data_IF_295627515358
#
_entry.id   IF_295627515358
#
_cell.length_a   1.000
_cell.length_b   1.000
_cell.length_c   1.000
_cell.angle_alpha   90.00
_cell.angle_beta   90.00
_cell.angle_gamma   90.00
#
_symmetry.space_group_name_H-M   'P 1'
#
loop_
_entity.id
_entity.type
_entity.pdbx_description
1 polymer ?
#
# COMPACT_ATOMS: atom_id res chain seq x y z
N UNK A 1 -10.23 -0.33 7.49
CA UNK A 1 -10.48 1.05 6.84
C UNK A 1 -10.73 0.75 5.65
N UNK A 2 -11.33 1.84 4.80
CA UNK A 2 -11.83 2.26 3.53
C UNK A 2 -11.11 3.71 3.04
N UNK A 3 -10.74 3.94 2.53
CA UNK A 3 -10.70 5.29 1.62
C UNK A 3 -11.92 5.36 0.83
N UNK A 4 -12.41 6.57 1.13
CA UNK A 4 -13.78 6.88 0.92
C UNK A 4 -13.70 8.37 0.41
N UNK A 5 -12.66 8.82 0.29
CA UNK A 5 -12.58 10.66 -0.53
C UNK A 5 -11.24 11.04 0.13
N UNK A 6 -10.36 11.90 -1.32
CA UNK A 6 -9.25 12.40 -1.34
C UNK A 6 -9.66 14.13 -1.77
N UNK A 7 -8.39 14.90 -1.47
CA UNK A 7 -8.42 15.68 -2.30
C UNK A 7 -6.96 15.99 -1.80
N UNK A 8 -6.27 16.51 -2.81
CA UNK A 8 -4.84 16.71 -3.24
C UNK A 8 -4.50 18.33 -3.39
N UNK A 9 -3.36 19.04 -2.54
CA UNK A 9 -3.20 20.25 -2.72
C UNK A 9 -1.34 20.16 -3.10
N UNK A 10 -1.28 21.56 -3.84
CA UNK A 10 0.10 21.46 -4.10
C UNK A 10 1.06 20.81 -4.57
N UNK A 11 0.99 19.76 -5.20
CA UNK A 11 1.49 18.32 -5.51
C UNK A 11 1.59 18.52 -6.89
N UNK A 12 3.26 18.67 -7.33
CA UNK A 12 3.95 18.56 -8.87
C UNK A 12 2.76 19.88 -9.56
N UNK A 13 2.58 19.18 -10.52
CA UNK A 13 1.20 19.80 -11.76
C UNK A 13 -0.04 20.11 -10.61
N UNK A 14 -0.18 19.41 -9.76
CA UNK A 14 -1.65 19.98 -9.22
C UNK A 14 -1.29 20.79 -7.73
N UNK A 15 -2.56 21.95 -8.26
CA UNK A 15 -2.32 22.94 -7.35
C UNK A 15 -3.77 22.51 -6.32
N UNK A 16 -4.65 21.99 -7.04
CA UNK A 16 -5.75 21.93 -6.05
C UNK A 16 -6.63 20.97 -6.86
N UNK A 17 -6.96 19.53 -6.65
CA UNK A 17 -7.62 18.45 -7.52
C UNK A 17 -9.13 18.77 -6.53
N UNK A 18 -9.79 19.78 -6.15
CA UNK A 18 -10.86 19.40 -5.43
C UNK A 18 -11.17 17.98 -4.86
N UNK A 19 -12.12 17.84 -3.86
CA UNK A 19 -12.51 16.71 -2.77
C UNK A 19 -12.88 15.75 -4.24
N UNK A 20 -12.45 14.33 -4.11
CA UNK A 20 -13.49 13.00 -5.18
C UNK A 20 -13.32 12.14 -4.27
N UNK A 21 -14.81 11.54 -4.91
CA UNK A 21 -14.58 10.05 -3.57
C UNK A 21 -14.10 9.21 -4.60
N UNK A 22 -13.81 8.27 -3.84
CA UNK A 22 -12.92 6.67 -4.14
C UNK A 22 -14.13 5.49 -3.70
N UNK A 23 -14.71 4.93 -4.69
CA UNK A 23 -15.11 3.47 -4.19
C UNK A 23 -14.07 2.35 -4.23
N UNK A 24 -14.43 0.99 -4.10
CA UNK A 24 -13.56 -0.06 -4.74
C UNK A 24 -12.94 -0.31 -5.68
N UNK A 25 -13.86 0.23 -6.69
CA UNK A 25 -12.78 0.67 -8.01
C UNK A 25 -12.85 2.12 -8.77
N UNK A 26 -11.81 2.70 -8.67
CA UNK A 26 -11.98 4.13 -8.75
C UNK A 26 -10.89 4.24 -10.52
N UNK A 27 -11.74 4.78 -11.38
CA UNK A 27 -11.39 4.98 -12.80
C UNK A 27 -10.77 6.42 -13.37
N UNK A 28 -9.75 6.80 -13.25
CA UNK A 28 -9.19 8.54 -13.19
C UNK A 28 -9.07 8.13 -14.87
N UNK A 29 -9.87 9.59 -15.30
CA UNK A 29 -9.90 9.39 -17.17
C UNK A 29 -9.39 11.21 -16.81
N UNK A 30 -8.59 11.38 -18.10
CA UNK A 30 -7.90 12.77 -18.30
C UNK A 30 -7.42 12.31 -19.18
N UNK A 31 -6.80 13.93 -19.96
CA UNK A 31 -5.90 14.11 -21.01
C UNK A 31 -4.29 13.50 -20.74
N UNK A 32 -3.50 13.38 -21.31
CA UNK A 32 -1.96 13.65 -21.11
C UNK A 32 -1.90 14.48 -20.24
N UNK A 33 -1.12 14.63 -19.80
CA UNK A 33 -0.34 15.98 -18.73
C UNK A 33 -1.15 16.14 -17.43
N UNK A 34 -2.80 15.69 -17.61
CA UNK A 34 -3.42 16.46 -16.78
C UNK A 34 -3.74 15.89 -15.15
N UNK A 35 -1.89 15.57 -14.91
CA UNK A 35 -1.73 15.60 -13.28
C UNK A 35 -2.20 13.73 -12.99
N UNK A 36 -2.97 13.00 -13.44
CA UNK A 36 -3.29 11.77 -13.02
C UNK A 36 -1.93 10.93 -12.53
N UNK A 37 -0.95 10.73 -12.79
CA UNK A 37 -0.14 10.28 -12.30
C UNK A 37 0.53 10.71 -10.98
N UNK A 38 0.67 12.33 -10.84
CA UNK A 38 0.76 12.79 -9.77
C UNK A 38 -0.27 12.69 -8.70
N UNK A 39 -1.51 12.67 -9.10
CA UNK A 39 -2.38 12.30 -8.39
C UNK A 39 -2.38 10.64 -7.14
N UNK A 40 -1.89 9.89 -8.44
CA UNK A 40 -1.77 8.89 -7.56
C UNK A 40 -0.63 8.56 -6.72
N UNK A 41 0.77 9.08 -6.96
CA UNK A 41 1.47 9.32 -6.27
C UNK A 41 1.42 10.42 -5.28
N UNK A 42 0.63 11.36 -4.79
CA UNK A 42 0.38 11.78 -3.62
C UNK A 42 -0.08 10.97 -2.73
N UNK A 43 -1.56 10.21 -3.28
CA UNK A 43 -2.30 8.63 -2.54
C UNK A 43 -0.94 8.44 -1.71
N UNK A 44 -0.09 7.45 -2.42
CA UNK A 44 0.95 6.66 -2.73
C UNK A 44 1.72 7.30 -1.24
N UNK A 45 2.09 8.57 -0.90
CA UNK A 45 3.04 9.26 -0.40
C UNK A 45 2.31 9.27 1.17
N UNK A 46 0.88 8.77 1.66
CA UNK A 46 0.42 8.37 2.85
C UNK A 46 0.77 7.33 3.67
N UNK A 47 0.78 5.96 2.98
CA UNK A 47 1.37 4.69 3.69
C UNK A 47 2.13 3.99 2.26
N UNK A 48 2.55 3.74 1.93
CA UNK A 48 3.78 3.53 1.09
C UNK A 48 3.72 1.99 1.14
N UNK A 49 3.60 0.75 0.24
CA UNK A 49 4.69 -0.43 0.44
C UNK A 49 6.49 0.09 0.37
N UNK A 50 6.71 0.49 -0.46
CA UNK A 50 8.23 0.98 -0.23
C UNK A 50 8.41 1.91 0.56
N UNK A 51 8.84 2.25 1.92
CA UNK A 51 9.36 3.16 2.93
C UNK A 51 9.59 4.59 2.59
N UNK A 52 10.88 4.30 1.05
CA UNK A 52 11.94 4.82 0.66
C UNK A 52 10.84 6.33 -0.26
N UNK A 53 9.13 5.47 -0.74
CA UNK A 53 8.25 6.43 -1.41
C UNK A 53 7.76 7.38 -0.53
N UNK A 54 7.77 7.56 0.82
CA UNK A 54 7.31 8.09 1.82
C UNK A 54 7.85 9.47 1.79
N UNK A 55 9.26 9.36 1.48
CA UNK A 55 9.97 10.64 1.46
C UNK A 55 9.46 11.93 0.51
N UNK A 56 9.40 12.95 0.87
CA UNK A 56 9.22 14.20 0.46
C UNK A 56 10.34 15.12 0.01
N UNK A 57 10.24 15.40 -1.49
CA UNK A 57 11.25 16.82 -1.92
C UNK A 57 10.36 17.80 -2.27
N UNK A 58 11.05 18.93 -1.82
CA UNK A 58 10.60 20.71 -2.00
C UNK A 58 10.81 20.78 -3.45
N UNK A 59 12.00 20.56 -4.00
CA UNK A 59 12.12 20.90 -5.35
C UNK A 59 11.65 19.84 -6.88
N UNK A 60 11.46 18.89 -6.06
CA UNK A 60 10.82 17.75 -6.88
C UNK A 60 8.66 17.56 -7.08
N UNK A 61 8.44 17.75 -5.48
CA UNK A 61 6.93 17.04 -5.35
C UNK A 61 6.36 18.73 -5.01
N UNK A 62 6.91 19.61 -4.91
CA UNK A 62 6.23 21.15 -4.72
C UNK A 62 5.91 21.25 -5.98
N UNK A 63 4.78 22.27 -6.64
CA UNK A 63 5.29 22.93 -7.60
C UNK A 63 5.79 23.76 -8.11
N UNK A 64 6.71 23.77 -9.17
CA UNK A 64 7.59 24.90 -9.59
C UNK A 64 7.57 26.49 -9.40
N UNK A 65 6.20 26.73 -10.04
CA UNK A 65 6.07 28.09 -9.79
C UNK A 65 5.23 28.93 -8.59
N UNK A 66 5.18 27.65 -7.76
CA UNK A 66 4.90 28.25 -6.78
C UNK A 66 5.30 27.58 -5.07
N UNK A 67 6.94 27.79 -5.99
CA UNK A 67 8.36 27.68 -4.74
C UNK A 67 8.10 28.99 -3.65
N UNK A 68 8.29 30.03 -3.81
CA UNK A 68 8.80 31.13 -3.08
C UNK A 68 7.17 31.30 -1.62
N UNK A 69 6.24 30.20 -2.43
CA UNK A 69 5.16 30.33 -0.95
C UNK A 69 5.02 29.04 -0.36
N UNK A 70 6.33 27.92 -0.59
CA UNK A 70 6.09 26.57 -0.10
C UNK A 70 6.27 27.18 1.40
N UNK A 71 5.27 26.63 2.34
CA UNK A 71 4.98 25.95 3.62
C UNK A 71 4.89 24.43 3.83
N UNK A 72 5.67 24.20 4.72
CA UNK A 72 5.61 22.42 4.58
C UNK A 72 4.80 22.15 5.75
N UNK A 73 4.18 22.83 6.65
CA UNK A 73 3.22 23.02 7.13
C UNK A 73 1.59 22.55 6.46
N UNK A 74 1.63 23.21 5.50
CA UNK A 74 0.48 22.92 4.76
C UNK A 74 -0.05 21.45 4.33
N UNK A 75 -1.19 21.15 4.06
CA UNK A 75 -1.58 19.87 3.21
C UNK A 75 -0.93 19.86 2.26
N UNK A 76 -0.91 18.62 2.26
CA UNK A 76 -0.59 17.98 0.82
C UNK A 76 -1.51 17.11 0.39
N UNK A 77 -2.10 16.19 0.93
CA UNK A 77 -3.29 15.16 1.01
C UNK A 77 -4.39 15.10 2.68
N UNK A 78 -5.14 15.84 1.71
CA UNK A 78 -6.62 15.44 3.00
C UNK A 78 -7.48 14.09 2.16
N UNK A 79 -7.56 13.37 3.62
CA UNK A 79 -8.01 11.58 2.73
C UNK A 79 -9.35 11.88 4.19
N UNK A 80 -10.36 11.09 4.12
CA UNK A 80 -11.29 10.63 4.62
C UNK A 80 -11.57 8.83 4.62
N UNK A 81 -11.62 8.20 5.55
CA UNK A 81 -11.91 7.01 5.69
C UNK A 81 -12.70 6.42 6.30
N UNK A 82 -13.30 5.28 5.99
CA UNK A 82 -14.47 4.44 6.77
C UNK A 82 -13.78 3.45 7.70
N UNK A 83 -14.12 3.41 8.86
CA UNK A 83 -13.71 2.04 9.72
C UNK A 83 -14.70 0.87 9.27
N UNK A 84 -13.84 0.16 9.73
CA UNK A 84 -14.81 -1.40 9.09
C UNK A 84 -15.82 -1.72 10.48
N UNK A 85 -16.01 -2.81 10.51
CA UNK A 85 -16.88 -3.21 12.04
C UNK A 85 -15.40 -3.53 13.03
N UNK A 86 -14.08 -4.44 11.91
CA UNK A 86 -13.19 -4.97 13.40
C UNK A 86 -12.69 -3.75 13.78
N UNK A 87 -12.28 -2.67 12.79
CA UNK A 87 -11.86 -1.42 13.46
C UNK A 87 -12.31 -0.90 14.88
N UNK A 88 -13.64 -0.41 14.56
CA UNK A 88 -14.36 -0.02 15.62
C UNK A 88 -14.64 -1.16 16.98
N UNK A 89 -14.57 -2.37 16.51
CA UNK A 89 -14.65 -3.31 17.72
C UNK A 89 -12.68 -3.88 18.09
N UNK A 90 -12.34 -2.99 17.58
CA UNK A 90 -10.92 -2.64 18.28
C UNK A 90 -10.65 -1.47 19.09
N UNK A 91 -11.10 -0.60 18.56
CA UNK A 91 -11.82 1.06 19.69
C UNK A 91 -12.31 0.68 20.71
N UNK A 92 -13.38 -0.05 20.54
CA UNK A 92 -14.10 -0.63 21.88
C UNK A 92 -13.55 -1.56 22.90
N UNK A 93 -13.08 -2.64 22.37
CA UNK A 93 -12.33 -2.80 23.70
C UNK A 93 -10.88 -2.62 23.98
N UNK A 94 -10.59 -1.20 23.44
CA UNK A 94 -9.52 -0.49 24.49
C UNK A 94 -10.07 0.66 25.08
N UNK A 95 -11.46 1.13 24.73
CA UNK A 95 -11.81 2.22 25.12
C UNK A 95 -13.15 2.35 25.65
N UNK A 96 -14.05 1.03 25.43
CA UNK A 96 -15.56 1.04 25.74
C UNK A 96 -16.19 1.44 25.04
N UNK A 97 -17.68 0.60 24.87
CA UNK A 97 -18.54 0.29 23.78
C UNK A 97 -18.94 2.18 23.49
N UNK A 98 -19.04 2.07 22.52
CA UNK A 98 -19.33 3.36 21.73
C UNK A 98 -18.52 4.55 21.98
N UNK A 99 -16.99 4.50 22.17
CA UNK A 99 -16.01 5.43 22.05
C UNK A 99 -15.92 6.05 21.12
N UNK A 100 -16.36 5.51 19.71
CA UNK A 100 -16.43 6.24 18.24
C UNK A 100 -17.69 7.09 18.25
N UNK A 101 -17.57 8.46 18.23
CA UNK A 101 -19.32 8.85 17.73
C UNK A 101 -19.62 9.13 16.49
N UNK A 102 -18.37 8.51 15.41
CA UNK A 102 -18.54 8.33 13.85
C UNK A 102 -17.48 7.34 13.68
N UNK A 103 -17.57 6.74 12.64
CA UNK A 103 -16.94 5.79 11.77
C UNK A 103 -16.23 6.03 11.15
N UNK A 104 -16.10 7.72 10.55
CA UNK A 104 -15.22 8.57 10.14
C UNK A 104 -13.97 8.83 10.38
N UNK A 105 -12.83 8.90 9.97
CA UNK A 105 -11.62 9.54 10.10
C UNK A 105 -10.72 10.43 8.77
N UNK A 106 -10.09 11.35 9.59
CA UNK A 106 -10.34 12.49 8.40
C UNK A 106 -8.36 12.18 8.70
N UNK A 107 -7.87 11.89 7.44
CA UNK A 107 -6.22 11.84 7.54
C UNK A 107 -5.40 12.95 6.69
N UNK A 108 -4.94 14.12 7.52
CA UNK A 108 -3.79 15.11 6.45
C UNK A 108 -2.60 15.14 6.21
N UNK A 109 -1.97 14.30 4.99
CA UNK A 109 -0.74 14.14 5.10
C UNK A 109 -0.13 15.59 4.92
N UNK A 110 0.63 16.22 5.41
CA UNK A 110 1.30 17.51 5.42
C UNK A 110 2.77 17.44 4.26
N UNK A 111 3.22 18.59 3.86
CA UNK A 111 4.88 18.73 2.98
C UNK A 111 6.16 18.76 3.75
N UNK A 112 5.59 18.50 5.09
CA UNK A 112 7.40 18.17 6.11
C UNK A 112 6.90 16.75 6.25
N UNK A 113 6.17 15.66 5.54
CA UNK A 113 6.06 14.70 5.57
C UNK A 113 5.13 13.62 6.82
N UNK A 114 4.65 15.34 8.18
CA UNK A 114 3.72 14.71 8.71
C UNK A 114 2.36 14.41 8.85
N UNK A 115 1.83 13.42 9.80
CA UNK A 115 0.15 13.14 9.41
C UNK A 115 -0.30 13.82 10.49
N UNK A 116 -1.74 14.47 10.53
CA UNK A 116 -2.36 14.87 11.33
C UNK A 116 -3.81 13.73 11.26
N UNK A 117 -4.54 13.33 12.37
CA UNK A 117 -5.55 12.68 12.20
C UNK A 117 -6.77 13.16 12.95
N UNK A 118 -7.73 13.61 12.27
CA UNK A 118 -9.01 14.03 13.12
C UNK A 118 -10.10 12.46 13.36
N UNK A 119 -10.23 12.15 14.60
CA UNK A 119 -11.05 11.25 15.08
C UNK A 119 -11.69 11.68 15.85
N UNK A 120 -13.17 11.40 15.91
CA UNK A 120 -14.59 11.78 16.50
C UNK A 120 -14.48 10.91 17.87
N UNK A 121 -14.05 11.36 18.76
CA UNK A 121 -14.28 10.13 20.10
C UNK A 121 -15.30 10.77 20.83
N UNK A 122 -16.15 9.61 21.87
CA UNK A 122 -17.39 10.09 22.53
C UNK A 122 -16.37 9.89 24.06
N UNK A 123 -15.44 11.20 24.61
CA UNK A 123 -14.60 11.40 25.55
C UNK A 123 -15.75 11.15 26.93
N UNK A 124 -17.04 11.52 27.22
CA UNK A 124 -17.95 10.95 28.09
C UNK A 124 -17.87 9.55 28.47
N UNK A 125 -18.28 8.86 27.13
CA UNK A 125 -17.85 7.20 27.64
C UNK A 125 -16.81 6.68 27.91
N UNK A 126 -15.60 7.26 27.08
CA UNK A 126 -14.46 6.55 27.96
C UNK A 126 -14.20 6.61 28.95
N UNK A 127 -14.86 7.89 29.30
CA UNK A 127 -14.05 8.58 30.79
C UNK A 127 -15.04 7.40 32.00
N UNK A 128 -16.89 7.15 31.62
CA UNK A 128 -17.73 6.56 32.33
C UNK A 128 -16.93 4.68 31.84
N UNK A 129 -16.27 4.32 30.98
CA UNK A 129 -15.67 3.16 30.81
C UNK A 129 -14.62 2.88 31.90
N UNK A 130 -13.75 3.93 32.09
CA UNK A 130 -12.62 3.70 32.83
C UNK A 130 -12.87 4.05 34.27
N UNK A 131 -13.90 4.39 34.81
CA UNK A 131 -14.61 5.11 36.10
C UNK A 131 -14.92 3.10 36.63
N UNK A 132 -15.82 2.58 35.34
CA UNK A 132 -16.31 1.30 35.59
C UNK A 132 -15.40 0.29 35.62
N UNK A 133 -14.56 0.42 34.85
CA UNK A 133 -13.64 -0.86 34.86
C UNK A 133 -12.18 -0.74 35.96
N UNK A 134 -12.26 0.52 36.73
CA UNK A 134 -11.87 0.95 37.93
C UNK A 134 -12.30 0.58 39.14
N UNK A 135 -13.76 0.36 38.60
CA UNK A 135 -14.49 -0.20 40.06
C UNK A 135 -14.83 1.25 40.98
N UNK A 136 -14.39 2.09 40.35
CA UNK A 136 -15.07 3.02 41.74
C UNK A 136 -16.42 3.35 41.81
N UNK A 137 -16.63 3.64 43.25
CA UNK A 137 -17.23 3.91 44.57
C UNK A 137 -18.40 5.13 43.49
N UNK A 138 -19.45 5.21 44.21
CA UNK A 138 -20.84 6.30 43.69
C UNK A 138 -20.24 7.54 43.75
N UNK A 139 -19.43 7.85 45.05
CA UNK A 139 -19.11 9.12 45.10
C UNK A 139 -17.56 9.87 44.53
N UNK A 140 -16.61 8.99 43.90
CA UNK A 140 -15.69 8.66 43.31
C UNK A 140 -16.37 9.02 41.88
N UNK A 141 -17.20 7.88 41.46
CA UNK A 141 -17.62 8.17 40.44
C UNK A 141 -18.63 9.53 40.05
N UNK A 142 -19.32 10.08 41.00
CA UNK A 142 -19.97 11.24 40.71
C UNK A 142 -19.16 12.42 40.32
N UNK A 143 -17.65 12.63 41.01
CA UNK A 143 -16.80 13.75 40.89
C UNK A 143 -15.84 12.93 39.51
N UNK A 144 -15.57 12.15 39.23
CA UNK A 144 -14.83 11.78 38.21
C UNK A 144 -15.78 12.02 36.55
N UNK A 145 -17.33 11.60 37.03
CA UNK A 145 -17.97 11.54 35.56
C UNK A 145 -18.54 13.20 35.02
N UNK A 146 -18.11 13.90 35.64
CA UNK A 146 -18.01 15.65 35.19
C UNK A 146 -16.88 15.56 34.25
N UNK A 147 -16.17 15.24 33.96
CA UNK A 147 -14.70 15.77 33.33
C UNK A 147 -15.33 15.43 31.55
N UNK A 148 -14.72 16.55 31.16
CA UNK A 148 -14.35 16.30 29.59
C UNK A 148 -13.51 15.64 28.84
N UNK A 149 -12.45 15.53 29.33
CA UNK A 149 -11.43 14.81 28.61
C UNK A 149 -10.38 14.08 29.79
N UNK A 150 -9.13 13.38 29.11
CA UNK A 150 -8.77 12.58 29.81
C UNK A 150 -7.33 13.73 30.65
N UNK A 151 -7.57 14.92 30.53
CA UNK A 151 -6.74 16.02 30.88
C UNK A 151 -7.12 16.08 31.88
N UNK A 152 -8.34 16.33 32.24
CA UNK A 152 -9.29 16.88 33.38
C UNK A 152 -9.82 15.18 34.44
N UNK A 153 -9.85 14.36 33.72
CA UNK A 153 -9.93 12.94 34.35
C UNK A 153 -8.20 12.71 35.27
N UNK A 154 -7.19 12.78 35.00
CA UNK A 154 -6.32 12.81 35.42
C UNK A 154 -6.06 13.79 36.77
N UNK A 155 -6.62 15.38 36.51
CA UNK A 155 -6.19 16.17 37.23
C UNK A 155 -7.26 16.20 38.49
N UNK A 156 -8.40 15.78 38.10
CA UNK A 156 -9.28 15.15 39.02
C UNK A 156 -9.19 14.06 40.22
N UNK A 157 -9.08 13.02 39.64
CA UNK A 157 -8.16 12.09 40.78
C UNK A 157 -7.05 12.60 41.45
N UNK A 158 -6.34 13.68 40.98
CA UNK A 158 -4.80 14.05 42.04
C UNK A 158 -5.41 14.81 42.94
N UNK A 159 -7.32 15.34 42.19
CA UNK A 159 -7.12 15.74 43.93
C UNK A 159 -8.02 15.17 44.94
N UNK A 160 -7.69 13.93 44.85
CA UNK A 160 -8.25 13.36 46.02
C UNK A 160 -6.79 12.60 46.75
N UNK A 161 -6.05 13.71 46.68
CA UNK A 161 -4.85 13.73 47.98
C UNK A 161 -3.89 12.66 47.82
N UNK A 162 -2.96 12.32 48.79
CA UNK A 162 -2.24 11.43 48.99
C UNK A 162 -2.79 9.81 49.25
N UNK A 163 -3.78 9.72 50.05
CA UNK A 163 -4.68 8.54 50.39
C UNK A 163 -5.93 8.46 49.74
N UNK A 164 -5.65 7.95 48.42
CA UNK A 164 -6.52 8.04 46.72
C UNK A 164 -6.41 6.29 47.49
N UNK A 165 -7.55 5.92 47.20
CA UNK A 165 -8.36 4.74 47.20
C UNK A 165 -7.26 4.11 46.36
N UNK A 166 -7.22 2.51 46.08
CA UNK A 166 -6.82 1.61 45.58
C UNK A 166 -7.56 1.70 44.22
N UNK A 167 -8.66 1.93 43.90
CA UNK A 167 -10.02 2.41 42.72
C UNK A 167 -9.19 3.50 41.90
N UNK A 168 -9.40 4.68 42.64
CA UNK A 168 -8.29 6.03 42.04
C UNK A 168 -6.97 5.68 41.51
N UNK A 169 -6.66 4.79 42.48
CA UNK A 169 -4.63 4.37 41.82
C UNK A 169 -5.27 3.43 40.55
N UNK A 170 -5.54 2.92 40.38
CA UNK A 170 -6.53 2.25 39.29
C UNK A 170 -6.71 2.87 38.06
N UNK A 171 -7.53 3.49 38.40
CA UNK A 171 -7.82 4.74 37.23
C UNK A 171 -6.71 5.08 36.51
N UNK A 172 -5.88 6.14 37.47
CA UNK A 172 -4.65 6.48 37.40
C UNK A 172 -3.54 5.51 36.30
N UNK A 173 -3.50 4.24 36.78
CA UNK A 173 -2.67 3.22 36.21
C UNK A 173 -3.31 3.09 35.19
N UNK A 174 -4.72 2.83 34.62
CA UNK A 174 -5.06 2.67 33.41
C UNK A 174 -4.77 4.14 32.48
N UNK A 175 -4.88 4.73 32.77
CA UNK A 175 -4.64 6.10 32.27
C UNK A 175 -3.01 6.33 31.71
N UNK A 176 -2.50 5.87 32.52
CA UNK A 176 -1.17 5.65 32.07
C UNK A 176 -0.66 4.45 30.95
N UNK A 177 -0.96 3.91 30.77
CA UNK A 177 -1.01 2.74 29.47
C UNK A 177 -1.55 3.87 28.42
N UNK A 178 -1.89 4.58 28.35
CA UNK A 178 -2.40 5.15 27.17
C UNK A 178 -1.13 6.19 26.92
N UNK A 179 -1.01 6.24 25.91
CA UNK A 179 0.21 7.19 24.96
C UNK A 179 0.08 8.60 25.49
N UNK A 180 0.87 9.23 26.68
CA UNK A 180 1.27 10.08 27.25
C UNK A 180 -0.12 10.57 27.53
N UNK A 181 -0.69 9.84 28.25
CA UNK A 181 -1.66 9.08 28.86
C UNK A 181 -3.34 9.94 28.02
N UNK A 182 -3.29 10.04 26.73
CA UNK A 182 -4.47 10.29 26.50
C UNK A 182 -4.98 9.32 25.32
N UNK A 183 -6.16 9.17 25.52
CA UNK A 183 -7.11 8.02 24.76
C UNK A 183 -6.96 8.00 23.18
N UNK A 184 -7.11 9.39 22.77
CA UNK A 184 -6.97 9.39 21.33
C UNK A 184 -5.40 9.32 20.61
N UNK A 185 -4.35 9.41 21.51
CA UNK A 185 -3.21 8.66 20.70
C UNK A 185 -2.78 7.39 20.74
N UNK A 186 -3.87 6.54 21.69
CA UNK A 186 -3.91 5.37 21.63
C UNK A 186 -4.37 4.74 20.70
N UNK A 187 -5.80 5.54 20.10
CA UNK A 187 -6.44 5.15 19.20
C UNK A 187 -5.90 5.60 17.73
N UNK A 188 -4.71 6.67 17.47
CA UNK A 188 -4.02 7.01 16.63
C UNK A 188 -3.32 5.68 16.15
N UNK A 189 -2.20 5.07 17.57
CA UNK A 189 -1.46 4.56 17.14
C UNK A 189 -2.23 2.97 16.76
N UNK A 190 -3.02 2.50 17.14
CA UNK A 190 -3.69 1.09 16.38
C UNK A 190 -4.04 1.74 15.58
N UNK A 191 -5.00 2.77 15.19
CA UNK A 191 -5.76 2.86 13.37
C UNK A 191 -4.44 2.93 12.52
N UNK A 192 -3.21 3.85 13.16
CA UNK A 192 -2.03 3.42 12.13
C UNK A 192 -1.58 2.34 11.56
N UNK A 193 -1.70 1.63 12.40
CA UNK A 193 -1.50 0.18 12.22
C UNK A 193 -2.23 -0.78 11.36
N UNK A 194 -3.10 -0.44 11.15
CA UNK A 194 -4.71 -0.65 10.61
C UNK A 194 -4.65 -0.68 9.32
N UNK A 195 -4.13 0.55 8.98
CA UNK A 195 -4.23 1.26 7.60
C UNK A 195 -3.57 0.69 6.75
N UNK A 196 -4.78 0.68 5.42
CA UNK A 196 -3.95 -0.50 4.63
C UNK A 196 -2.68 0.39 3.16
N UNK A 197 -1.62 -0.26 3.11
CA UNK A 197 -0.78 -0.01 2.29
C UNK A 197 -0.75 0.36 0.97
N UNK A 198 -0.29 1.45 0.40
CA UNK A 198 -0.51 1.93 -0.78
C UNK A 198 0.42 0.70 -1.68
N UNK A 199 0.03 0.70 -2.82
CA UNK A 199 0.98 -0.36 -3.59
C UNK A 199 0.63 0.31 -5.27
N UNK A 200 1.85 1.40 -5.44
CA UNK A 200 1.72 1.95 -6.76
C UNK A 200 2.45 0.88 -7.70
N UNK A 201 2.08 1.10 -8.90
CA UNK A 201 2.66 0.08 -10.16
C UNK A 201 2.62 0.96 -11.52
N UNK A 202 3.43 0.78 -12.38
CA UNK A 202 3.01 2.08 -13.11
C UNK A 202 3.55 0.93 -14.45
N UNK A 203 3.85 1.29 -15.77
CA UNK A 203 3.93 0.97 -16.75
C UNK A 203 5.40 0.64 -16.89
N UNK A 204 6.68 0.94 -16.09
CA UNK A 204 7.77 0.81 -16.20
C UNK A 204 8.13 -0.39 -14.93
N UNK A 205 7.30 -0.22 -14.62
CA UNK A 205 7.94 -0.98 -13.44
C UNK A 205 7.67 -2.94 -14.08
N UNK A 206 8.62 -3.39 -14.53
CA UNK A 206 8.42 -4.39 -15.13
C UNK A 206 9.91 -5.24 -15.04
N UNK A 207 9.64 -6.97 -14.35
CA UNK A 207 10.86 -7.77 -14.53
C UNK A 207 11.48 -7.52 -15.51
N UNK A 208 12.59 -7.57 -15.41
CA UNK A 208 13.79 -8.04 -16.82
C UNK A 208 14.40 -9.30 -17.10
N UNK A 209 14.48 -9.56 -18.46
CA UNK A 209 14.19 -11.36 -18.80
C UNK A 209 15.72 -12.20 -18.63
N UNK A 210 16.52 -11.42 -18.12
CA UNK A 210 17.77 -11.54 -17.69
C UNK A 210 18.71 -10.86 -16.31
N UNK A 211 18.87 -11.89 -15.29
CA UNK A 211 18.94 -10.50 -14.19
C UNK A 211 20.54 -11.54 -13.52
N UNK A 212 21.21 -10.46 -13.67
CA UNK A 212 22.97 -11.39 -13.05
C UNK A 212 22.63 -10.63 -11.35
N UNK A 213 22.48 -11.76 -10.59
CA UNK A 213 22.25 -11.95 -9.17
C UNK A 213 23.23 -11.19 -7.79
N UNK A 214 24.94 -10.95 -9.00
CA UNK A 214 25.76 -9.96 -8.02
C UNK A 214 25.24 -9.14 -7.83
N UNK A 215 24.43 -8.29 -9.04
CA UNK A 215 24.51 -7.21 -8.89
C UNK A 215 23.03 -6.14 -8.39
N UNK A 216 22.22 -7.18 -8.36
CA UNK A 216 21.30 -7.13 -7.51
C UNK A 216 21.33 -6.82 -6.15
N UNK A 217 22.11 -8.24 -5.74
CA UNK A 217 22.63 -8.50 -4.31
C UNK A 217 23.21 -7.22 -4.02
N UNK A 218 24.34 -6.46 -4.76
CA UNK A 218 25.32 -5.26 -4.38
C UNK A 218 24.04 -4.14 -4.21
N UNK A 219 22.96 -4.07 -5.13
CA UNK A 219 22.10 -2.73 -5.25
C UNK A 219 21.59 -2.72 -3.56
N UNK A 220 21.01 -4.13 -3.00
CA UNK A 220 20.71 -4.25 -2.23
C UNK A 220 21.36 -3.69 -0.80
N UNK A 221 22.67 -4.34 -1.27
CA UNK A 221 23.32 -4.09 0.25
C UNK A 221 23.57 -2.60 0.21
N UNK A 222 23.35 -1.61 -0.89
CA UNK A 222 23.77 -0.43 -1.41
C UNK A 222 22.36 0.28 -1.08
N UNK A 223 21.12 -0.23 -0.89
CA UNK A 223 19.57 0.41 -0.91
C UNK A 223 19.79 1.37 -2.25
N UNK A 224 20.02 0.29 -3.07
CA UNK A 224 19.67 1.04 -4.43
C UNK A 224 18.75 0.44 -5.57
N UNK A 225 18.04 -0.71 -5.45
CA UNK A 225 17.12 -1.17 -5.87
C UNK A 225 16.20 -0.15 -6.89
N UNK A 226 16.39 -1.09 -7.94
CA UNK A 226 15.38 -0.44 -8.91
C UNK A 226 14.03 -1.21 -9.11
N UNK A 227 13.01 -0.53 -9.27
CA UNK A 227 11.63 -1.36 -9.45
C UNK A 227 11.44 -2.71 -10.25
N UNK A 228 12.33 -2.90 -11.48
CA UNK A 228 12.67 -4.18 -11.74
C UNK A 228 13.18 -5.45 -10.85
N UNK A 229 14.43 -4.78 -9.80
CA UNK A 229 14.79 -5.71 -9.01
C UNK A 229 14.17 -6.12 -8.27
N UNK A 230 12.96 -5.21 -7.59
CA UNK A 230 11.48 -5.44 -6.80
C UNK A 230 10.82 -6.46 -6.81
N UNK A 231 10.00 -6.09 -8.74
CA UNK A 231 9.76 -7.46 -9.14
C UNK A 231 10.10 -8.70 -9.17
N UNK A 232 11.39 -8.50 -9.23
CA UNK A 232 12.51 -9.85 -9.62
C UNK A 232 12.58 -10.48 -8.03
N UNK A 233 12.97 -9.48 -7.09
CA UNK A 233 13.02 -10.15 -5.69
C UNK A 233 11.71 -10.99 -4.91
N UNK A 234 10.67 -9.90 -5.66
CA UNK A 234 9.04 -10.42 -5.57
C UNK A 234 8.96 -11.86 -6.20
N UNK A 235 9.61 -12.24 -7.27
CA UNK A 235 9.49 -13.32 -7.56
C UNK A 235 10.20 -14.70 -7.39
N UNK A 236 11.47 -14.06 -6.55
CA UNK A 236 11.96 -15.35 -5.74
C UNK A 236 11.48 -15.52 -4.08
N UNK A 237 10.69 -14.52 -3.63
CA UNK A 237 10.02 -14.51 -2.75
C UNK A 237 8.71 -15.98 -2.94
N UNK A 238 8.13 -15.49 -4.29
CA UNK A 238 7.08 -16.09 -4.52
C UNK A 238 7.30 -17.71 -5.01
N UNK A 239 8.63 -17.91 -4.91
CA UNK A 239 9.47 -19.09 -5.48
C UNK A 239 9.79 -19.86 -4.10
N UNK A 240 9.49 -19.25 -3.02
CA UNK A 240 10.15 -19.46 -1.62
C UNK A 240 11.60 -20.15 -1.37
N UNK A 241 12.16 -18.71 -1.85
CA UNK A 241 13.56 -18.52 -2.09
C UNK A 241 13.90 -17.15 -1.67
N UNK A 242 14.95 -16.71 -1.54
CA UNK A 242 16.06 -15.60 -1.92
C UNK A 242 17.08 -15.37 -2.31
N UNK A 243 17.76 -14.12 -2.50
CA UNK A 243 18.74 -13.55 -3.47
C UNK A 243 20.11 -14.32 -2.40
N UNK A 244 19.87 -14.20 -1.02
CA UNK A 244 21.08 -14.84 -0.62
C UNK A 244 21.21 -16.13 -0.21
N UNK A 245 20.00 -17.04 -0.30
CA UNK A 245 19.85 -18.42 -0.08
C UNK A 245 20.13 -18.71 -1.63
N UNK A 246 19.85 -18.28 -2.84
CA UNK A 246 20.31 -18.73 -4.12
C UNK A 246 21.98 -18.71 -4.27
N UNK A 247 22.44 -17.64 -4.20
CA UNK A 247 23.81 -17.30 -3.60
C UNK A 247 25.00 -17.96 -3.54
N UNK A 248 24.21 -18.71 -1.95
CA UNK A 248 25.65 -19.81 -1.38
C UNK A 248 25.14 -21.31 -1.81
N UNK A 249 24.40 -21.11 -2.69
CA UNK A 249 23.63 -22.43 -2.88
C UNK A 249 25.77 -23.02 -4.16
N UNK A 250 25.36 -24.56 -3.35
CA UNK A 250 27.06 -25.16 -4.38
C UNK A 250 26.11 -26.11 -5.52
N UNK A 251 24.99 -26.43 -5.03
CA UNK A 251 23.99 -26.88 -6.24
C UNK A 251 23.24 -26.12 -7.05
N UNK A 252 22.86 -26.21 -8.41
CA UNK A 252 21.67 -24.99 -9.00
C UNK A 252 20.51 -25.92 -9.12
N UNK A 253 20.52 -27.35 -8.91
CA UNK A 253 19.37 -28.47 -9.22
C UNK A 253 17.91 -28.00 -8.20
N UNK A 254 18.39 -27.76 -7.27
CA UNK A 254 17.55 -27.36 -6.30
C UNK A 254 16.70 -25.77 -6.44
N UNK A 255 17.69 -25.10 -6.48
CA UNK A 255 17.03 -23.90 -7.59
C UNK A 255 15.98 -23.73 -8.37
N UNK A 256 16.87 -24.34 -9.31
CA UNK A 256 15.53 -24.84 -10.58
C UNK A 256 14.79 -25.57 -10.42
N UNK A 257 14.56 -26.60 -9.44
CA UNK A 257 12.77 -27.31 -8.95
C UNK A 257 12.32 -26.01 -8.86
N UNK A 258 12.76 -25.22 -7.91
CA UNK A 258 11.91 -24.06 -7.16
C UNK A 258 11.85 -23.31 -8.51
N UNK A 259 12.59 -22.50 -8.73
CA UNK A 259 12.21 -21.70 -10.17
C UNK A 259 10.99 -22.53 -11.44
N UNK A 260 11.26 -23.49 -11.51
CA UNK A 260 10.38 -24.10 -12.08
C UNK A 260 9.23 -24.47 -11.57
N UNK A 261 8.87 -25.08 -10.36
CA UNK A 261 7.30 -25.05 -9.73
C UNK A 261 7.15 -23.44 -9.27
N UNK A 262 8.13 -22.22 -9.11
CA UNK A 262 7.26 -21.05 -9.49
C UNK A 262 6.58 -20.54 -10.65
N UNK A 263 7.24 -21.26 -11.78
CA UNK A 263 6.87 -20.59 -13.08
C UNK A 263 5.59 -21.19 -13.30
N UNK A 264 5.59 -22.43 -12.94
CA UNK A 264 4.26 -23.43 -13.26
C UNK A 264 2.88 -22.49 -12.58
N UNK A 265 3.30 -21.91 -11.25
CA UNK A 265 2.25 -21.58 -10.17
C UNK A 265 1.90 -20.25 -10.94
N UNK A 266 2.75 -19.15 -11.70
CA UNK A 266 2.43 -17.85 -12.09
C UNK A 266 2.05 -18.40 -13.64
N UNK A 267 2.28 -19.64 -14.24
CA UNK A 267 1.96 -19.38 -15.56
C UNK A 267 0.42 -20.18 -15.51
N UNK A 268 -0.41 -20.60 -14.08
CA UNK A 268 -1.45 -20.90 -13.96
C UNK A 268 -2.23 -19.93 -13.76
N UNK A 269 -2.15 -18.81 -12.75
CA UNK A 269 -2.46 -17.33 -12.30
C UNK A 269 -2.84 -16.77 -13.81
N UNK A 270 -1.36 -16.59 -14.17
CA UNK A 270 -1.86 -15.58 -15.74
C UNK A 270 -2.73 -15.93 -16.56
N UNK A 271 -2.61 -17.28 -17.17
CA UNK A 271 -3.47 -17.84 -18.03
C UNK A 271 -4.89 -17.86 -17.74
N UNK A 272 -5.27 -17.81 -16.58
CA UNK A 272 -6.50 -17.64 -15.79
C UNK A 272 -7.49 -16.49 -16.36
N UNK A 273 -6.80 -15.25 -16.13
CA UNK A 273 -6.77 -13.91 -17.04
C UNK A 273 -6.36 -14.11 -18.32
N UNK A 274 -5.11 -14.29 -18.75
CA UNK A 274 -4.70 -13.71 -20.14
C UNK A 274 -5.12 -14.92 -21.35
N UNK A 275 -5.95 -14.46 -22.16
CA UNK A 275 -7.05 -14.85 -22.96
C UNK A 275 -6.34 -15.05 -24.63
N UNK A 276 -5.08 -14.17 -24.48
CA UNK A 276 -4.63 -13.97 -25.84
C UNK A 276 -3.70 -15.41 -26.47
N UNK A 277 -3.06 -15.91 -25.60
CA UNK A 277 -2.58 -16.92 -26.00
C UNK A 277 -2.37 -18.02 -24.41
N UNK A 278 -3.12 -19.01 -24.53
CA UNK A 278 -2.98 -20.19 -24.00
C UNK A 278 -2.27 -21.11 -23.73
N UNK A 279 -1.37 -20.58 -24.71
CA UNK A 279 -0.22 -22.14 -25.08
C UNK A 279 1.30 -21.71 -24.56
N UNK A 280 1.37 -20.43 -24.00
CA UNK A 280 2.50 -19.74 -22.95
C UNK A 280 3.00 -20.72 -21.80
N UNK A 281 3.73 -21.15 -21.64
CA UNK A 281 4.62 -21.73 -20.18
C UNK A 281 5.53 -20.40 -19.75
N UNK A 282 5.69 -20.18 -19.04
CA UNK A 282 6.87 -19.07 -18.05
C UNK A 282 8.01 -20.41 -17.64
N UNK A 283 9.11 -20.09 -18.17
CA UNK A 283 10.52 -20.98 -17.61
C UNK A 283 11.52 -20.15 -16.74
N UNK A 284 12.33 -20.80 -16.17
CA UNK A 284 13.18 -19.77 -15.67
C UNK A 284 14.43 -20.99 -15.35
N UNK A 285 15.72 -20.47 -16.22
CA UNK A 285 16.59 -20.99 -16.26
C UNK A 285 17.47 -20.53 -15.16
N UNK A 286 18.28 -21.13 -14.55
CA UNK A 286 19.54 -20.19 -13.77
C UNK A 286 21.00 -21.09 -14.39
N UNK A 287 21.82 -20.30 -14.59
CA UNK A 287 23.34 -20.56 -14.95
C UNK A 287 24.13 -20.24 -14.20
N UNK A 288 25.72 -20.63 -14.30
CA UNK A 288 26.59 -19.78 -13.86
C UNK A 288 26.88 -18.61 -15.70
N UNK A 289 27.24 -17.94 -15.40
CA UNK A 289 27.78 -16.57 -16.06
C UNK A 289 28.54 -16.85 -16.96
N UNK A 290 28.80 -16.62 -18.36
CA UNK A 290 29.81 -16.61 -18.98
C UNK A 290 30.84 -15.38 -19.33
N UNK A 291 32.11 -16.10 -19.49
CA UNK A 291 33.01 -15.04 -19.27
C UNK A 291 32.61 -14.11 -20.56
N UNK A 292 32.17 -14.77 -21.92
CA UNK A 292 32.61 -13.84 -22.91
C UNK A 292 31.18 -13.26 -23.53
N UNK A 293 30.21 -13.38 -22.21
CA UNK A 293 29.03 -12.86 -22.25
C UNK A 293 29.19 -11.13 -21.60
N UNK A 294 28.70 -9.90 -22.56
CA UNK A 294 28.64 -8.75 -22.00
C UNK A 294 28.21 -8.48 -20.39
N UNK A 295 28.78 -7.49 -19.58
CA UNK A 295 28.63 -7.08 -18.56
C UNK A 295 27.37 -6.81 -18.37
N UNK A 296 26.40 -7.09 -17.70
CA UNK A 296 26.73 -7.90 -16.05
C UNK A 296 26.82 -8.61 -16.26
N UNK A 297 26.49 -10.11 -17.28
CA UNK A 297 26.35 -10.82 -17.28
C UNK A 297 27.71 -12.33 -17.39
N UNK A 298 28.39 -11.40 -17.12
CA UNK A 298 30.20 -12.28 -17.59
C UNK A 298 30.16 -12.76 -16.25
N UNK A 299 29.73 -12.56 -14.91
CA UNK A 299 29.89 -12.84 -13.89
C UNK A 299 28.49 -13.55 -12.89
N UNK A 300 29.22 -14.65 -12.44
CA UNK A 300 27.99 -14.79 -10.78
C UNK A 300 27.10 -15.73 -11.48
N UNK A 301 26.01 -15.50 -11.34
CA UNK A 301 25.03 -16.48 -11.29
C UNK A 301 23.60 -15.50 -11.66
N UNK A 302 23.51 -16.21 -13.47
CA UNK A 302 22.28 -15.43 -14.21
C UNK A 302 20.70 -16.17 -14.24
N UNK A 303 19.91 -15.62 -13.70
CA UNK A 303 18.65 -16.01 -14.02
C UNK A 303 18.17 -15.05 -15.08
N UNK A 304 17.80 -16.29 -16.17
CA UNK A 304 16.97 -16.01 -17.37
C UNK A 304 15.29 -16.19 -17.92
N UNK A 305 14.74 -15.41 -17.62
CA UNK A 305 13.17 -15.93 -17.73
C UNK A 305 12.71 -16.41 -19.65
N UNK A 306 12.09 -17.40 -20.04
CA UNK A 306 12.02 -17.74 -21.09
C UNK A 306 10.45 -17.66 -21.42
N UNK A 307 9.95 -17.82 -22.42
CA UNK A 307 8.38 -17.97 -22.45
C UNK A 307 8.47 -18.79 -23.45
N UNK A 308 8.00 -20.56 -23.02
CA UNK A 308 7.90 -21.30 -24.29
C UNK A 308 6.30 -21.64 -24.54
N UNK A 309 6.29 -21.21 -26.05
CA UNK A 309 5.06 -21.97 -26.87
C UNK A 309 4.98 -23.02 -26.84
N UNK A 310 4.03 -24.13 -26.18
CA UNK A 310 3.88 -25.34 -26.24
C UNK A 310 2.91 -25.46 -27.84
N UNK A 311 2.43 -24.94 -28.51
CA UNK A 311 1.86 -25.15 -29.56
C UNK A 311 3.16 -25.70 -30.81
N UNK A 312 4.22 -24.43 -30.72
CA UNK A 312 4.98 -24.68 -31.28
C UNK A 312 6.44 -25.41 -31.16
N UNK A 313 6.56 -25.51 -29.61
CA UNK A 313 7.64 -26.06 -29.07
C UNK A 313 8.97 -25.19 -28.75
N UNK A 314 8.55 -23.96 -29.20
CA UNK A 314 9.36 -22.69 -29.44
C UNK A 314 9.73 -21.59 -28.20
N UNK A 315 11.04 -21.43 -27.38
CA UNK A 315 11.53 -20.81 -26.72
C UNK A 315 11.61 -19.34 -26.84
N UNK A 316 11.30 -18.26 -26.38
CA UNK A 316 11.44 -16.74 -26.36
C UNK A 316 11.65 -16.39 -25.47
N UNK A 317 12.54 -15.46 -25.38
CA UNK A 317 13.29 -14.41 -24.28
C UNK A 317 12.12 -13.72 -23.68
N UNK A 318 11.99 -13.65 -22.33
CA UNK A 318 10.87 -12.57 -21.96
C UNK A 318 11.02 -11.55 -22.43
N UNK A 319 11.66 -10.56 -22.61
CA UNK A 319 11.78 -9.18 -22.87
C UNK A 319 11.46 -9.38 -24.65
N UNK A 320 11.91 -9.73 -25.52
CA UNK A 320 10.59 -9.99 -26.93
C UNK A 320 9.44 -10.19 -26.95
N UNK A 321 8.81 -10.53 -25.74
CA UNK A 321 7.70 -10.77 -25.93
C UNK A 321 6.53 -9.32 -25.37
N UNK A 322 5.33 -9.06 -26.11
CA UNK A 322 4.60 -7.79 -25.83
C UNK A 322 4.54 -7.13 -24.22
N UNK A 323 4.57 -5.69 -24.49
CA UNK A 323 5.05 -5.29 -23.31
C UNK A 323 4.16 -5.09 -22.42
N UNK A 324 2.44 -5.45 -23.14
CA UNK A 324 1.62 -5.65 -22.00
C UNK A 324 1.66 -7.31 -21.33
N UNK A 325 2.03 -7.91 -22.04
CA UNK A 325 2.08 -9.61 -21.20
C UNK A 325 3.25 -9.08 -20.23
N UNK A 326 4.74 -8.73 -20.60
CA UNK A 326 5.68 -8.48 -19.41
C UNK A 326 5.37 -7.72 -18.22
N UNK A 327 4.69 -6.42 -18.49
CA UNK A 327 3.62 -5.59 -17.65
C UNK A 327 2.53 -6.40 -16.84
N UNK A 328 1.82 -7.33 -17.31
CA UNK A 328 0.86 -7.73 -16.18
C UNK A 328 1.50 -9.26 -16.09
N UNK A 329 2.56 -9.85 -16.25
CA UNK A 329 2.95 -10.83 -15.47
C UNK A 329 4.04 -9.94 -14.20
N UNK A 330 4.91 -8.83 -14.59
CA UNK A 330 5.20 -8.39 -13.49
C UNK A 330 4.25 -7.55 -12.21
N UNK A 331 3.36 -7.19 -12.68
CA UNK A 331 2.06 -6.80 -11.78
C UNK A 331 1.72 -7.63 -11.06
N UNK A 332 1.64 -9.22 -11.42
CA UNK A 332 0.88 -10.38 -11.06
C UNK A 332 1.95 -11.10 -9.75
N UNK A 333 3.65 -10.70 -9.90
CA UNK A 333 4.01 -11.57 -9.30
C UNK A 333 4.62 -10.59 -7.90
N UNK A 334 4.37 -8.97 -8.04
CA UNK A 334 4.95 -7.77 -7.02
C UNK A 334 3.65 -8.16 -6.17
N UNK A 335 2.56 -7.80 -6.65
CA UNK A 335 1.18 -7.57 -5.93
C UNK A 335 0.97 -9.17 -5.21
N UNK A 336 1.33 -10.54 -5.56
CA UNK A 336 0.89 -11.95 -5.37
C UNK A 336 1.78 -11.88 -3.97
N UNK A 337 3.07 -10.91 -3.91
CA UNK A 337 3.68 -10.83 -2.80
C UNK A 337 3.45 -10.00 -1.69
N UNK A 338 3.22 -8.75 -1.88
CA UNK A 338 2.64 -7.19 -1.16
C UNK A 338 1.32 -7.73 -0.87
N UNK A 339 0.54 -8.73 -1.24
CA UNK A 339 -1.02 -8.99 -0.73
C UNK A 339 -0.21 -9.98 0.27
N UNK A 340 0.36 -10.79 0.14
CA UNK A 340 0.89 -12.32 1.21
C UNK A 340 1.31 -11.13 2.29
N UNK A 341 1.60 -10.46 2.27
CA UNK A 341 2.49 -9.65 3.62
C UNK A 341 2.07 -8.49 4.43
N UNK A 342 1.19 -7.88 3.37
CA UNK A 342 0.44 -6.64 3.82
C UNK A 342 -0.80 -6.90 3.98
N UNK A 343 -1.75 -8.12 3.75
CA UNK A 343 -3.21 -8.12 3.56
C UNK A 343 -4.17 -7.56 2.82
N UNK A 344 -4.72 -6.44 2.88
CA UNK A 344 -5.35 -5.48 2.44
C UNK A 344 -4.36 -4.44 1.69
N UNK A 345 -4.59 -4.11 0.79
CA UNK A 345 -3.87 -3.10 0.12
C UNK A 345 -4.81 -2.15 -1.04
N UNK A 346 -4.26 -0.99 -1.01
CA UNK A 346 -4.97 -0.20 -1.94
C UNK A 346 -4.20 -0.12 -3.25
N UNK A 347 -4.80 -0.58 -4.29
CA UNK A 347 -3.71 -0.69 -5.51
C UNK A 347 -3.72 0.56 -6.12
N UNK A 348 -2.63 1.33 -6.93
CA UNK A 348 -2.38 2.31 -7.70
C UNK A 348 -1.95 1.97 -9.12
N UNK A 349 -2.60 1.75 -9.95
CA UNK A 349 -2.31 0.98 -11.53
C UNK A 349 -2.23 2.86 -12.48
N UNK A 350 -1.00 2.88 -12.46
CA UNK A 350 -0.58 4.43 -13.55
C UNK A 350 -0.59 3.71 -14.98
N UNK A 351 -1.66 4.49 -15.87
CA UNK A 351 -1.95 3.59 -17.20
C UNK A 351 -1.85 1.90 -17.79
N UNK A 352 -2.72 1.16 -16.47
CA UNK A 352 -2.17 -0.15 -17.07
C UNK A 352 -2.60 -0.91 -18.09
N UNK A 353 -3.42 -0.35 -19.04
CA UNK A 353 -4.35 -0.62 -20.55
C UNK A 353 -3.12 -0.36 -21.55
N UNK A 354 -1.77 0.63 -21.28
CA UNK A 354 -1.49 1.39 -22.28
C UNK A 354 -0.72 0.37 -23.62
N UNK A 355 0.04 -0.50 -23.45
CA UNK A 355 0.38 -1.55 -23.76
C UNK A 355 -0.22 -2.37 -24.78
N UNK A 356 -1.80 -2.47 -23.93
CA UNK A 356 -2.71 -3.46 -24.41
C UNK A 356 -4.04 -3.11 -25.49
N UNK A 357 -4.21 -4.11 -25.96
CA UNK A 357 -4.97 -4.11 -27.28
C UNK A 357 -6.44 -4.88 -26.53
N UNK A 358 -7.54 -3.97 -27.27
CA UNK A 358 -8.70 -4.40 -26.09
C UNK A 358 -9.07 -5.14 -25.55
N UNK A 359 -9.05 -6.46 -25.92
CA UNK A 359 -9.18 -7.71 -25.83
C UNK A 359 -8.51 -7.61 -24.32
N UNK A 360 -7.05 -7.74 -24.52
CA UNK A 360 -6.14 -7.62 -23.23
C UNK A 360 -6.65 -6.91 -22.06
N UNK A 361 -7.23 -5.77 -22.62
CA UNK A 361 -7.78 -4.60 -21.44
C UNK A 361 -8.93 -5.16 -21.12
N UNK A 362 -9.63 -6.00 -21.53
CA UNK A 362 -11.40 -6.64 -21.06
C UNK A 362 -10.05 -7.84 -20.12
N UNK A 363 -9.47 -8.63 -20.20
CA UNK A 363 -8.87 -9.39 -19.76
C UNK A 363 -8.46 -8.94 -18.50
N UNK A 364 -7.48 -7.50 -18.45
CA UNK A 364 -7.10 -7.26 -17.27
C UNK A 364 -8.24 -6.24 -16.18
N UNK A 365 -9.65 -6.29 -17.34
CA UNK A 365 -10.68 -5.42 -16.51
C UNK A 365 -11.19 -6.50 -15.46
N UNK A 366 -11.48 -7.96 -16.36
CA UNK A 366 -12.00 -9.18 -15.27
C UNK A 366 -11.56 -9.36 -14.24
N UNK A 367 -9.85 -9.30 -14.64
CA UNK A 367 -8.98 -10.02 -13.36
C UNK A 367 -8.91 -8.78 -12.38
N UNK A 368 -9.13 -7.35 -12.37
CA UNK A 368 -9.46 -6.78 -11.56
C UNK A 368 -10.78 -6.44 -10.54
N UNK A 369 -12.08 -7.17 -11.97
CA UNK A 369 -13.41 -7.33 -11.15
C UNK A 369 -12.99 -8.88 -9.94
N UNK A 370 -12.65 -9.55 -10.56
CA UNK A 370 -12.48 -11.08 -10.07
C UNK A 370 -11.30 -11.34 -8.85
N UNK A 371 -10.78 -10.93 -9.06
CA UNK A 371 -9.33 -11.10 -7.91
C UNK A 371 -9.30 -9.84 -7.53
N UNK A 372 -9.20 -8.62 -7.54
CA UNK A 372 -8.48 -7.63 -6.64
C UNK A 372 -9.74 -7.00 -5.85
N UNK A 373 -10.87 -6.65 -6.79
CA UNK A 373 -12.16 -5.82 -6.16
C UNK A 373 -12.05 -6.53 -4.96
N UNK A 374 -12.77 -7.73 -4.77
CA UNK A 374 -13.45 -8.09 -3.37
C UNK A 374 -12.69 -8.15 -2.06
N UNK A 375 -11.43 -7.84 -2.52
CA UNK A 375 -10.09 -7.81 -1.29
C UNK A 375 -9.54 -6.43 -1.13
N UNK A 376 -9.51 -6.06 -2.63
CA UNK A 376 -8.50 -4.60 -2.21
C UNK A 376 -9.23 -3.49 -3.24
N UNK A 377 -9.51 -2.02 -2.49
CA UNK A 377 -9.16 -1.12 -3.55
C UNK A 377 -8.61 -0.55 -4.54
N UNK A 378 -8.94 -0.10 -5.73
CA UNK A 378 -8.16 -0.02 -6.97
C UNK A 378 -8.71 1.61 -7.06
N UNK A 379 -7.57 2.28 -7.34
CA UNK A 379 -7.46 3.58 -8.12
C UNK A 379 -7.01 3.60 -9.29
N UNK A 380 -7.09 3.38 -10.44
CA UNK A 380 -6.19 3.70 -12.00
C UNK A 380 -6.68 4.37 -12.81
N UNK A 381 -5.59 5.26 -13.60
CA UNK A 381 -5.43 6.07 -14.65
C UNK A 381 -5.74 5.21 -15.79
N UNK A 382 -6.42 5.70 -16.78
CA UNK A 382 -6.29 5.98 -18.07
C UNK A 382 -6.65 6.75 -18.87
N UNK A 383 -6.51 6.64 -20.40
CA UNK A 383 -7.00 7.65 -21.17
C UNK A 383 -7.42 6.52 -22.58
N UNK A 384 -7.95 5.34 -22.28
CA UNK A 384 -8.94 4.45 -23.27
C UNK A 384 -9.64 4.51 -22.85
N UNK A 385 -10.89 4.42 -23.86
CA UNK A 385 -12.04 4.42 -23.61
C UNK A 385 -12.78 2.92 -23.24
N UNK A 386 -12.04 1.83 -23.99
CA UNK A 386 -11.69 0.38 -23.10
C UNK A 386 -11.85 0.13 -21.98
N UNK A 387 -10.91 0.81 -21.25
CA UNK A 387 -10.35 0.69 -19.46
C UNK A 387 -11.63 1.68 -18.69
N UNK A 388 -12.00 2.59 -19.74
CA UNK A 388 -13.59 2.87 -18.96
C UNK A 388 -15.43 2.05 -18.76
N UNK A 389 -15.37 1.91 -17.57
CA UNK A 389 -16.24 1.35 -17.15
C UNK A 389 -17.26 2.01 -17.08
N UNK A 390 -18.51 2.43 -18.18
CA UNK A 390 -19.62 2.89 -17.79
C UNK A 390 -20.76 2.05 -16.67
N UNK A 391 -20.75 3.29 -15.55
CA UNK A 391 -21.57 3.32 -14.75
C UNK A 391 -20.89 2.71 -13.33
N UNK A 392 -19.38 2.45 -13.20
CA UNK A 392 -18.83 2.44 -11.86
C UNK A 392 -17.27 3.43 -11.82
N UNK A 393 -17.44 4.01 -13.17
CA UNK A 393 -16.65 5.15 -13.11
C UNK A 393 -16.89 6.41 -12.22
N UNK A 394 -16.60 6.87 -11.48
CA UNK A 394 -16.22 8.39 -10.99
C UNK A 394 -15.30 8.89 -11.99
N UNK A 395 -16.11 9.35 -13.63
CA UNK A 395 -15.30 10.16 -14.33
C UNK A 395 -15.11 11.79 -13.47
N UNK A 396 -13.99 11.93 -13.54
CA UNK A 396 -13.80 13.45 -13.44
C UNK A 396 -12.70 13.76 -14.40
N UNK A 397 -13.28 15.27 -15.30
CA UNK A 397 -12.89 15.92 -16.64
C UNK A 397 -11.88 17.24 -15.59
N UNK A 398 -11.90 16.70 -14.72
CA UNK A 398 -10.75 18.55 -14.28
C UNK A 398 -10.47 17.98 -13.05
N UNK A 399 -8.98 17.88 -13.78
CA UNK A 399 -7.73 18.48 -12.77
C UNK A 399 -6.72 20.03 -13.46
#
# INVERSE_FOLDING_TARGET
MKLTKAHIHDFRCIVDSEPFSIGAVTCLVGKNESGKTSLLQALEKLNPVEEAHKKLDKYRDYPRFKLNDYDASLPLSVTTWQLDDDDNAAVERKLGEGALKTRLVVITLKHDGGAAWAIDLDHPKIIMHLISESRCDDTEAQKLSSCKDSDELAAAADTFGTDKSDRVKMLIAKLAEFRDSKPTLSVLDLLSNRMPKFLYFSLYDRMSGAVALTDVASRKANNTLTANDLVFLSFLEFAETNIEDVMALQQYEPLKAKAEAAGIGITRRIFKYWSQNKHLKVQFEVSPALVQDAAPFNTGIIVRTRILNTLHDMSVEFDNRSAGFVWFFSFLVLFSQVSKKHGNVIILLDEPGLNLHGKAQADLLRFIQEELEPKHQIIYTTHSPFMVQIGRASCRERV
#
